data_IF_252594711763
#
_entry.id   IF_252594711763
#
_cell.length_a   1.000
_cell.length_b   1.000
_cell.length_c   1.000
_cell.angle_alpha   90.00
_cell.angle_beta   90.00
_cell.angle_gamma   90.00
#
_symmetry.space_group_name_H-M   'P 1'
#
loop_
_entity.id
_entity.type
_entity.pdbx_description
1 polymer ?
#
# COMPACT_ATOMS: atom_id res chain seq x y z
N UNK A 1 -7.01 -19.94 16.91
CA UNK A 1 -6.30 -19.36 15.74
C UNK A 1 -5.77 -20.40 14.81
N UNK A 2 -6.00 -20.01 13.60
CA UNK A 2 -5.83 -21.67 12.73
C UNK A 2 -4.22 -21.34 12.26
N UNK A 3 -3.71 -20.19 11.96
CA UNK A 3 -2.49 -20.38 11.81
C UNK A 3 -1.52 -19.30 12.14
N UNK A 4 -0.16 -18.73 12.63
CA UNK A 4 0.49 -17.15 12.35
C UNK A 4 1.67 -17.85 11.74
N UNK A 5 1.90 -16.70 11.54
CA UNK A 5 3.61 -16.24 10.56
C UNK A 5 4.21 -15.31 11.21
N UNK A 6 5.35 -15.44 11.74
CA UNK A 6 6.69 -14.85 12.03
C UNK A 6 7.58 -13.98 11.46
N UNK A 7 8.65 -13.85 11.90
CA UNK A 7 9.69 -12.62 11.08
C UNK A 7 9.41 -11.75 10.39
N UNK A 8 8.34 -11.20 10.40
CA UNK A 8 8.05 -10.20 9.81
C UNK A 8 8.70 -8.39 10.39
N UNK A 9 9.85 -8.92 11.17
CA UNK A 9 10.94 -7.74 11.76
C UNK A 9 12.11 -8.08 10.77
N UNK A 10 13.04 -6.52 10.87
CA UNK A 10 14.22 -6.77 10.40
C UNK A 10 14.85 -7.68 11.30
N UNK A 11 15.65 -8.66 10.46
CA UNK A 11 17.02 -9.76 10.99
C UNK A 11 17.77 -9.19 12.43
N UNK A 12 17.99 -7.62 13.12
CA UNK A 12 18.68 -7.57 13.94
C UNK A 12 17.10 -7.29 15.10
N UNK A 13 16.26 -7.79 14.56
CA UNK A 13 14.92 -7.96 15.77
C UNK A 13 14.42 -6.65 16.07
N UNK A 14 13.26 -7.16 16.96
CA UNK A 14 12.11 -6.16 17.03
C UNK A 14 13.12 -4.40 17.65
N UNK A 15 12.62 -3.77 16.67
CA UNK A 15 13.24 -2.18 17.34
C UNK A 15 11.89 -1.67 17.92
N UNK A 16 11.87 -1.20 18.99
CA UNK A 16 10.11 -0.56 19.44
C UNK A 16 9.83 1.07 19.05
N UNK A 17 11.02 1.62 17.86
CA UNK A 17 11.09 2.36 17.65
C UNK A 17 10.64 2.26 15.89
N UNK A 18 10.36 0.88 15.29
CA UNK A 18 9.87 0.75 14.15
C UNK A 18 8.49 0.11 14.33
N UNK A 19 7.58 0.88 13.67
CA UNK A 19 5.92 0.72 13.79
C UNK A 19 5.38 -0.54 12.67
N UNK A 20 4.88 -0.94 13.14
CA UNK A 20 4.14 -1.42 12.26
C UNK A 20 2.42 -1.05 12.07
N UNK A 21 2.62 -0.21 11.10
CA UNK A 21 1.53 0.72 10.84
C UNK A 21 0.42 0.45 9.74
N UNK A 22 1.23 0.12 8.63
CA UNK A 22 0.24 -1.03 7.23
C UNK A 22 -0.20 -2.35 7.69
N UNK A 23 -1.67 -1.95 6.94
CA UNK A 23 -2.55 -3.06 6.84
C UNK A 23 -2.23 -4.49 6.42
N UNK A 24 -2.44 -5.61 6.47
CA UNK A 24 -2.28 -6.93 5.31
C UNK A 24 -3.56 -6.22 4.35
N UNK A 25 -2.84 -7.30 3.11
CA UNK A 25 -4.51 -6.64 2.66
C UNK A 25 -4.47 -8.13 1.94
N UNK A 26 -6.05 -8.74 1.83
CA UNK A 26 -6.65 -10.21 1.53
C UNK A 26 -7.02 -9.88 0.24
N UNK A 27 -6.72 -10.68 -0.71
CA UNK A 27 -7.38 -10.88 -1.80
C UNK A 27 -7.14 -12.40 -2.43
N UNK A 28 -7.94 -12.56 -3.05
CA UNK A 28 -8.50 -14.04 -3.36
C UNK A 28 -7.10 -14.84 -3.78
N UNK A 29 -6.70 -16.22 -2.72
CA UNK A 29 -5.80 -17.06 -2.42
C UNK A 29 -4.78 -16.48 -2.24
N UNK A 30 -4.69 -15.03 -1.62
CA UNK A 30 -3.49 -14.78 -1.34
C UNK A 30 -3.44 -13.62 0.00
N UNK A 31 -2.36 -13.60 0.52
CA UNK A 31 -2.35 -12.26 1.74
C UNK A 31 -1.34 -11.83 1.61
N UNK A 32 -0.79 -10.40 1.00
CA UNK A 32 0.16 -9.46 1.31
C UNK A 32 0.33 -8.95 2.56
N UNK A 33 1.52 -9.06 2.96
CA UNK A 33 2.10 -8.40 4.19
C UNK A 33 3.21 -7.79 4.40
N UNK A 34 2.87 -6.49 4.63
CA UNK A 34 3.98 -5.33 4.80
C UNK A 34 4.67 -5.72 6.29
N UNK A 35 6.15 -5.60 6.38
CA UNK A 35 6.46 -5.67 7.69
C UNK A 35 6.66 -4.40 8.23
N UNK A 36 7.77 -4.27 9.11
CA UNK A 36 8.13 -3.22 9.82
C UNK A 36 9.09 -2.11 8.70
N UNK A 37 8.96 -0.85 8.82
CA UNK A 37 9.99 0.03 7.77
C UNK A 37 11.20 -0.45 7.70
N UNK A 38 11.58 -0.28 6.88
CA UNK A 38 12.72 -0.79 5.91
C UNK A 38 13.27 -2.70 6.33
N UNK A 39 12.00 -3.10 6.40
CA UNK A 39 11.65 -4.84 5.68
C UNK A 39 11.33 -4.93 4.84
N UNK A 40 10.51 -6.28 4.51
CA UNK A 40 10.14 -6.43 3.00
C UNK A 40 8.48 -6.51 3.17
N UNK A 41 8.21 -7.14 2.04
CA UNK A 41 6.72 -7.32 1.62
C UNK A 41 6.70 -8.85 1.48
N UNK A 42 5.50 -9.58 1.83
CA UNK A 42 5.65 -10.83 1.73
C UNK A 42 4.01 -11.56 1.39
N UNK A 43 3.72 -12.14 0.59
CA UNK A 43 2.81 -12.70 -0.10
C UNK A 43 2.60 -13.84 0.32
N UNK A 44 1.79 -14.48 1.28
CA UNK A 44 1.36 -15.89 1.78
C UNK A 44 -0.18 -16.41 1.16
N UNK A 45 0.00 -17.73 0.76
CA UNK A 45 -1.10 -18.38 0.91
C UNK A 45 -2.00 -18.59 2.22
N UNK A 46 -3.08 -18.48 2.25
CA UNK A 46 -4.24 -18.74 3.33
C UNK A 46 -4.08 -19.61 3.59
N UNK A 47 -3.62 -20.69 2.88
CA UNK A 47 -4.10 -22.22 3.54
C UNK A 47 -3.12 -23.21 4.79
N UNK A 48 -2.79 -22.26 5.38
CA UNK A 48 -1.86 -22.59 6.44
C UNK A 48 -2.30 -22.79 7.62
N UNK A 49 -1.50 -23.86 8.49
CA UNK A 49 -2.55 -24.34 9.82
C UNK A 49 -1.16 -24.41 10.63
N UNK A 50 -1.33 -23.74 11.78
CA UNK A 50 -0.23 -23.89 13.29
C UNK A 50 1.19 -22.82 12.69
N UNK A 51 2.02 -22.92 13.23
CA UNK A 51 3.27 -21.97 12.98
C UNK A 51 4.06 -22.54 11.74
N UNK A 52 3.75 -21.09 10.51
CA UNK A 52 3.87 -21.02 8.66
C UNK A 52 5.13 -20.73 9.49
N UNK A 53 5.95 -20.02 9.82
CA UNK A 53 6.80 -18.97 10.15
C UNK A 53 8.35 -19.46 9.58
N UNK A 54 9.04 -19.18 8.70
CA UNK A 54 10.37 -19.67 7.71
C UNK A 54 9.20 -21.11 7.14
N UNK A 55 8.12 -21.28 6.73
CA UNK A 55 7.71 -22.40 5.87
C UNK A 55 7.95 -21.83 4.64
N UNK A 56 8.27 -22.24 3.68
CA UNK A 56 8.58 -21.38 1.92
C UNK A 56 7.31 -21.97 1.22
N UNK A 57 6.55 -22.82 1.63
CA UNK A 57 5.73 -23.51 0.75
C UNK A 57 4.33 -22.52 0.68
N UNK A 58 3.94 -22.20 1.81
CA UNK A 58 3.26 -20.82 2.27
C UNK A 58 3.37 -19.53 1.51
N UNK A 59 4.83 -19.30 0.98
CA UNK A 59 5.07 -17.87 0.33
C UNK A 59 4.92 -17.97 -0.79
N UNK A 60 4.53 -17.21 -1.52
CA UNK A 60 4.19 -17.17 -2.86
C UNK A 60 5.03 -16.57 -3.06
N UNK A 61 5.63 -15.33 -2.76
CA UNK A 61 6.98 -14.59 -3.17
C UNK A 61 7.03 -13.68 -1.93
N UNK A 62 8.16 -13.21 -2.24
CA UNK A 62 8.61 -12.17 -0.96
C UNK A 62 9.65 -10.52 -1.79
N UNK A 63 9.17 -9.27 -1.27
CA UNK A 63 9.38 -8.41 -2.15
C UNK A 63 10.30 -7.47 -0.88
N UNK A 64 11.52 -7.52 -1.29
CA UNK A 64 12.51 -6.40 -0.67
C UNK A 64 12.58 -5.28 0.04
N UNK A 65 11.12 -4.79 -0.32
CA UNK A 65 10.77 -3.02 0.26
C UNK A 65 9.37 -3.47 1.10
N UNK A 66 8.76 -2.73 1.84
CA UNK A 66 7.74 -2.86 2.37
C UNK A 66 7.15 -0.82 2.31
N UNK A 67 6.19 -0.82 2.49
CA UNK A 67 5.66 0.78 2.37
C UNK A 67 5.82 1.69 3.37
N UNK A 68 5.93 1.23 4.96
CA UNK A 68 6.25 1.50 6.06
C UNK A 68 4.85 2.13 6.64
N UNK A 69 4.24 3.04 6.15
CA UNK A 69 2.86 3.25 6.90
C UNK A 69 1.55 3.07 5.50
N UNK A 70 1.44 3.47 4.12
CA UNK A 70 0.56 2.45 3.51
C UNK A 70 0.13 1.73 3.77
N UNK A 71 -1.28 1.30 3.64
CA UNK A 71 -1.58 -0.27 3.16
C UNK A 71 -1.59 -0.49 1.64
N UNK A 72 -1.46 -1.64 1.36
CA UNK A 72 -0.93 -2.04 0.10
C UNK A 72 -2.75 -1.87 -0.89
N UNK A 73 -2.39 -1.96 -1.99
CA UNK A 73 -3.52 -1.92 -3.02
C UNK A 73 -3.86 -3.32 -3.77
N UNK A 74 -4.77 -3.57 -4.28
CA UNK A 74 -4.64 -4.52 -5.48
C UNK A 74 -5.96 -4.16 -6.37
N UNK A 75 -5.26 -4.24 -7.63
CA UNK A 75 -6.50 -3.86 -8.68
C UNK A 75 -5.64 -4.74 -10.11
N UNK A 76 -7.17 -5.76 -10.17
CA UNK A 76 -6.24 -6.28 -11.75
C UNK A 76 -5.31 -7.25 -12.18
N UNK A 77 -5.02 -7.67 -10.97
CA UNK A 77 -3.51 -8.71 -10.47
C UNK A 77 -2.59 -7.58 -10.53
N UNK A 78 -2.88 -6.88 -10.27
CA UNK A 78 -1.62 -5.90 -9.83
C UNK A 78 -1.40 -5.55 -7.96
N UNK A 79 -0.39 -5.80 -7.38
CA UNK A 79 -0.05 -5.32 -5.89
C UNK A 79 0.25 -4.13 -6.01
N UNK A 80 -0.26 -2.96 -5.42
CA UNK A 80 0.35 -1.84 -5.38
C UNK A 80 1.04 -1.11 -4.24
N UNK A 81 2.30 -0.89 -3.87
CA UNK A 81 3.02 0.00 -2.69
C UNK A 81 3.15 0.72 -2.78
N UNK A 82 2.09 1.77 -2.03
CA UNK A 82 2.68 3.16 -2.23
C UNK A 82 4.10 3.57 -0.99
N UNK A 83 4.76 4.00 -1.75
CA UNK A 83 5.94 3.92 -0.08
C UNK A 83 5.93 5.63 0.57
N UNK A 84 6.28 5.93 1.61
CA UNK A 84 6.36 7.06 2.64
C UNK A 84 7.17 8.09 1.46
N UNK A 85 7.96 7.74 0.48
CA UNK A 85 8.77 8.81 0.12
C UNK A 85 8.30 9.00 -1.22
N UNK A 86 6.80 8.56 -1.32
CA UNK A 86 5.98 9.00 -2.53
C UNK A 86 6.36 8.15 -4.05
N UNK A 87 6.86 7.00 -3.91
CA UNK A 87 7.01 6.56 -4.58
C UNK A 87 5.91 5.14 -4.73
N UNK A 88 5.42 5.02 -6.14
CA UNK A 88 4.28 3.98 -6.40
C UNK A 88 4.92 2.66 -7.03
N UNK A 89 4.76 1.52 -6.51
CA UNK A 89 5.33 0.23 -7.08
C UNK A 89 4.59 -0.64 -7.50
N UNK A 90 4.53 -0.89 -8.40
CA UNK A 90 3.56 -1.97 -9.09
C UNK A 90 4.02 -3.26 -9.04
N UNK A 91 3.04 -4.69 -8.72
CA UNK A 91 4.24 -5.54 -8.46
C UNK A 91 2.56 -6.72 -9.01
N UNK A 92 3.28 -7.36 -9.87
CA UNK A 92 2.61 -8.82 -10.49
C UNK A 92 2.01 -9.57 -9.30
N UNK A 93 1.02 -9.85 -9.46
CA UNK A 93 0.23 -10.40 -8.16
C UNK A 93 0.85 -11.32 -7.95
N UNK A 94 0.75 -12.35 -8.56
CA UNK A 94 0.58 -13.66 -8.77
C UNK A 94 2.46 -14.10 -8.46
N UNK A 95 3.51 -13.44 -9.64
CA UNK A 95 5.24 -13.67 -9.37
C UNK A 95 5.93 -12.75 -8.31
N UNK A 96 5.30 -11.70 -7.67
CA UNK A 96 5.80 -10.65 -7.11
C UNK A 96 6.71 -10.25 -7.84
N UNK A 97 6.79 -10.34 -9.85
CA UNK A 97 7.81 -9.50 -10.26
C UNK A 97 7.73 -8.00 -10.25
N UNK A 98 8.25 -6.88 -10.15
CA UNK A 98 8.11 -5.38 -10.20
C UNK A 98 7.85 -5.21 -11.96
N UNK A 99 6.86 -4.39 -11.89
CA UNK A 99 6.75 -3.67 -13.37
C UNK A 99 7.33 -2.49 -12.99
N UNK A 100 7.03 -1.82 -12.08
CA UNK A 100 7.62 -0.47 -12.04
C UNK A 100 8.20 -0.05 -10.75
N UNK A 101 8.58 1.07 -10.44
CA UNK A 101 9.01 1.91 -9.04
C UNK A 101 8.54 3.58 -9.76
N UNK A 102 7.69 4.49 -9.84
CA UNK A 102 7.89 5.43 -9.78
C UNK A 102 7.50 6.89 -8.89
N UNK A 103 7.66 8.14 -9.01
CA UNK A 103 7.46 9.03 -8.30
C UNK A 103 6.34 9.87 -8.68
N UNK A 104 5.41 9.59 -7.37
CA UNK A 104 3.82 10.44 -7.83
C UNK A 104 4.21 12.03 -7.31
N UNK A 105 4.60 11.99 -5.91
CA UNK A 105 5.07 13.08 -5.82
C UNK A 105 5.89 13.02 -4.83
N UNK A 106 6.89 13.87 -4.19
CA UNK A 106 8.15 14.55 -3.56
C UNK A 106 7.97 14.58 -1.94
N UNK A 107 7.03 14.25 -1.35
CA UNK A 107 6.18 14.82 -0.18
C UNK A 107 5.99 13.40 0.48
N UNK A 108 6.17 13.09 1.86
CA UNK A 108 6.04 11.98 2.65
C UNK A 108 4.32 11.67 2.54
N UNK A 109 3.98 10.65 1.92
CA UNK A 109 2.98 9.28 2.04
C UNK A 109 2.47 8.58 3.52
N UNK A 110 1.71 8.79 4.02
CA UNK A 110 1.15 8.09 4.87
C UNK A 110 -0.44 8.06 4.74
N UNK A 111 -1.36 8.30 3.98
CA UNK A 111 -2.88 7.18 3.59
C UNK A 111 -1.91 6.24 2.66
N UNK A 112 -3.17 5.13 2.74
CA UNK A 112 -3.07 4.31 2.00
C UNK A 112 -3.61 4.31 0.43
N UNK A 113 -3.09 4.36 -0.54
CA UNK A 113 -3.87 4.00 -1.72
C UNK A 113 -5.08 3.91 -2.04
N UNK A 114 -5.89 4.46 -2.51
CA UNK A 114 -7.64 3.70 -3.06
C UNK A 114 -7.75 4.05 -4.55
N UNK A 115 -8.58 2.72 -4.82
CA UNK A 115 -8.91 2.70 -6.34
C UNK A 115 -10.45 3.34 -6.19
N UNK A 116 -11.06 3.68 -7.26
CA UNK A 116 -12.13 4.18 -7.67
C UNK A 116 -12.21 5.12 -8.80
N UNK A 117 -13.53 4.70 -9.49
CA UNK A 117 -13.25 4.87 -10.85
C UNK A 117 -12.74 4.59 -11.93
N UNK A 118 -11.95 3.42 -11.93
CA UNK A 118 -10.89 3.21 -12.93
C UNK A 118 -9.75 3.99 -12.82
N UNK A 119 -9.55 4.50 -11.38
CA UNK A 119 -8.03 5.31 -10.74
C UNK A 119 -7.51 4.81 -9.87
N UNK A 120 -6.48 4.98 -9.41
CA UNK A 120 -5.70 5.14 -8.00
C UNK A 120 -5.43 6.18 -7.12
N UNK A 121 -5.72 7.02 -6.40
CA UNK A 121 -5.45 7.90 -5.74
C UNK A 121 -4.22 7.70 -4.81
N UNK A 122 -3.62 8.72 -4.47
CA UNK A 122 -2.53 8.50 -3.87
C UNK A 122 -2.43 10.22 -3.33
N UNK A 123 -2.33 10.33 -2.08
CA UNK A 123 -2.09 11.32 -0.88
C UNK A 123 -1.25 11.71 -0.29
N UNK A 124 -0.30 12.54 -0.61
CA UNK A 124 0.97 13.16 -0.26
C UNK A 124 0.39 13.92 0.85
N UNK A 125 1.32 14.42 1.68
CA UNK A 125 1.16 15.12 3.29
C UNK A 125 1.06 16.70 3.00
N UNK A 126 1.69 16.94 2.15
CA UNK A 126 1.53 18.40 1.60
C UNK A 126 0.18 18.80 1.12
N UNK A 127 -0.96 18.14 0.74
CA UNK A 127 -1.76 18.03 0.05
C UNK A 127 -2.17 17.68 -1.08
N UNK A 128 -1.03 17.35 -1.86
CA UNK A 128 -1.09 17.09 -3.60
C UNK A 128 -1.65 15.81 -3.37
N UNK A 129 -3.14 15.45 -4.19
CA UNK A 129 -3.33 13.76 -5.06
C UNK A 129 -3.05 13.84 -5.63
N UNK A 130 -2.21 13.01 -5.92
CA UNK A 130 -1.48 12.25 -7.01
C UNK A 130 -3.22 11.04 -7.73
N UNK A 131 -3.48 11.38 -9.00
CA UNK A 131 -4.62 10.25 -9.79
C UNK A 131 -3.22 9.49 -10.66
N UNK A 132 -3.26 8.51 -11.03
CA UNK A 132 -2.61 7.46 -11.60
C UNK A 132 -3.33 6.13 -12.38
N UNK A 133 -3.48 5.96 -13.33
CA UNK A 133 -4.32 5.04 -14.17
C UNK A 133 -3.57 3.37 -13.48
N UNK A 134 -4.15 2.82 -13.22
CA UNK A 134 -3.68 1.40 -13.03
C UNK A 134 -3.09 0.50 -14.22
N UNK A 135 -2.04 -0.41 -14.01
CA UNK A 135 -1.53 -0.99 -15.12
C UNK A 135 -0.42 -1.46 -15.02
N UNK A 136 0.90 -2.19 -15.82
CA UNK A 136 1.71 -2.54 -16.08
C UNK A 136 2.76 -1.60 -16.23
N UNK A 137 2.45 -0.50 -16.90
CA UNK A 137 3.27 1.07 -17.17
C UNK A 137 2.40 1.85 -16.48
N UNK A 138 3.45 3.09 -15.68
CA UNK A 138 3.41 3.96 -14.82
C UNK A 138 2.60 5.31 -16.11
N UNK A 139 1.42 5.26 -15.59
CA UNK A 139 1.05 6.47 -16.18
C UNK A 139 0.59 7.61 -14.95
N UNK A 140 0.94 8.85 -14.69
CA UNK A 140 -0.16 9.82 -13.96
C UNK A 140 -0.61 10.88 -14.51
N UNK A 141 -2.10 10.64 -14.47
CA UNK A 141 -3.41 11.21 -15.28
C UNK A 141 -3.53 12.60 -14.55
N UNK A 142 -3.21 12.84 -13.42
CA UNK A 142 -3.37 14.22 -12.71
C UNK A 142 -2.85 14.36 -11.02
N UNK A 143 -2.53 15.75 -10.93
CA UNK A 143 -2.04 16.38 -9.62
C UNK A 143 -3.43 17.26 -9.29
N UNK A 144 -3.73 17.26 -8.19
CA UNK A 144 -4.58 18.46 -7.41
C UNK A 144 -4.20 18.32 -6.05
N UNK A 145 -3.83 19.53 -5.71
CA UNK A 145 -3.57 20.05 -4.28
C UNK A 145 -4.81 20.77 -3.70
N UNK A 146 -4.97 20.49 -2.70
CA UNK A 146 -5.47 21.04 -1.10
C UNK A 146 -4.24 22.12 -0.74
N UNK A 147 -4.59 23.16 -0.26
CA UNK A 147 -4.19 23.80 0.31
C UNK A 147 -4.00 23.77 2.00
N UNK A 148 -3.89 22.68 2.50
CA UNK A 148 -3.89 22.21 3.05
C UNK A 148 -2.94 20.92 3.60
N UNK A 149 -2.02 20.43 4.33
CA UNK A 149 -1.56 19.04 4.73
C UNK A 149 -2.81 18.12 4.99
N UNK A 150 -2.51 16.66 4.71
CA UNK A 150 -3.19 15.69 4.78
C UNK A 150 -3.09 14.69 4.78
N UNK A 151 -2.85 13.09 5.94
CA UNK A 151 -2.58 11.71 6.45
C UNK A 151 -3.50 10.86 6.69
N UNK A 152 -4.65 10.89 6.57
CA UNK A 152 -5.71 10.29 6.52
C UNK A 152 -6.26 9.64 4.75
N UNK A 153 -6.33 8.17 4.78
CA UNK A 153 -6.71 7.74 3.47
C UNK A 153 -7.91 8.19 3.43
N UNK A 154 -8.30 8.60 2.03
CA UNK A 154 -9.49 8.66 1.26
C UNK A 154 -10.52 7.94 1.11
N UNK A 155 -11.65 8.40 1.32
CA UNK A 155 -12.88 7.47 1.53
C UNK A 155 -14.08 7.80 -0.17
N UNK A 156 -14.16 6.81 -0.47
CA UNK A 156 -15.04 6.96 -1.50
C UNK A 156 -16.83 6.65 -1.02
N UNK A 157 -17.89 7.65 -1.84
CA UNK A 157 -19.19 7.05 -1.75
C UNK A 157 -20.51 7.99 -2.36
N UNK A 158 -20.78 7.12 -2.59
CA UNK A 158 -21.70 8.07 -4.02
C UNK A 158 -21.48 8.62 -4.97
N UNK A 159 -20.20 8.68 -5.41
CA UNK A 159 -19.75 9.44 -6.51
C UNK A 159 -18.62 10.37 -6.29
N UNK A 160 -18.35 10.62 -4.97
CA UNK A 160 -17.93 11.67 -4.29
C UNK A 160 -16.46 10.81 -3.63
N UNK A 161 -15.81 11.79 -3.80
CA UNK A 161 -14.48 11.66 -2.73
C UNK A 161 -14.42 12.40 -1.91
N UNK A 162 -14.02 11.79 -0.52
CA UNK A 162 -14.12 12.51 0.66
C UNK A 162 -12.66 12.67 0.94
N UNK A 163 -11.58 13.66 1.71
CA UNK A 163 -10.24 13.96 1.64
C UNK A 163 -10.33 14.66 3.08
N UNK A 164 -10.03 13.46 4.19
CA UNK A 164 -9.42 14.71 5.63
C UNK A 164 -8.27 15.47 5.75
N UNK A 165 -8.23 16.77 5.80
CA UNK A 165 -7.40 17.26 6.11
C UNK A 165 -6.93 17.38 7.54
N UNK A 166 -6.42 18.44 7.94
CA UNK A 166 -5.43 18.80 9.60
C UNK A 166 -7.43 19.39 9.78
N UNK A 167 -7.62 20.31 8.94
CA UNK A 167 -8.48 21.53 9.55
C UNK A 167 -10.03 20.97 8.99
N UNK A 168 -10.36 20.57 7.63
CA UNK A 168 -11.41 20.37 7.25
C UNK A 168 -11.76 18.49 7.04
N UNK A 169 -13.15 18.50 6.67
CA UNK A 169 -13.47 16.96 5.42
C UNK A 169 -14.01 18.04 4.44
N UNK A 170 -13.22 17.46 2.87
CA UNK A 170 -13.90 18.20 1.44
C UNK A 170 -14.72 16.39 0.71
N UNK A 171 -15.56 17.36 0.54
CA UNK A 171 -16.53 16.31 -0.24
C UNK A 171 -16.00 16.92 -1.56
N UNK A 172 -15.67 15.96 -2.82
CA UNK A 172 -15.52 16.41 -4.29
C UNK A 172 -16.52 15.70 -4.82
N UNK A 173 -17.09 15.63 -6.18
CA UNK A 173 -17.40 15.16 -7.20
C UNK A 173 -18.59 16.29 -7.65
N UNK A 174 -19.34 15.26 -8.75
CA UNK A 174 -20.43 15.84 -8.81
C UNK A 174 -21.81 16.05 -8.59
#
# INVERSE_FOLDING_TARGET
EIWRCGGLHPPAGYDPTLRFVSSPLAIKGLIVVPSAKAGITLALKPTGQGDITGKQEFVKWQFHITPDVPSPLAVDGIVYLCRQNGNLIALDQESGEQFYEERTDRDRHRASPIYADGKIYLCGRNGVVSVCKPGKEFELMAQNKLEEPLSASPAVSHGRIYLRTFNALYCIGE
#
